data_IF_273002810043
#
_entry.id   IF_273002810043
#
_cell.length_a   1.000
_cell.length_b   1.000
_cell.length_c   1.000
_cell.angle_alpha   90.00
_cell.angle_beta   90.00
_cell.angle_gamma   90.00
#
_symmetry.space_group_name_H-M   'P 1'
#
loop_
_entity.id
_entity.type
_entity.pdbx_description
1 polymer ?
#
# COMPACT_ATOMS: atom_id res chain seq x y z
N UNK A 1 -28.94 -35.38 26.27
CA UNK A 1 -28.75 -35.81 24.70
C UNK A 1 -27.97 -36.16 24.38
N UNK A 2 -27.85 -37.44 23.47
CA UNK A 2 -26.62 -38.25 23.13
C UNK A 2 -26.22 -37.67 21.43
N UNK A 3 -24.96 -37.29 21.38
CA UNK A 3 -24.54 -36.63 20.34
C UNK A 3 -24.09 -37.87 19.97
N UNK A 4 -24.95 -38.09 18.54
CA UNK A 4 -24.60 -39.35 18.22
C UNK A 4 -24.10 -39.02 16.33
N UNK A 5 -22.49 -39.25 16.26
CA UNK A 5 -22.14 -39.23 15.42
C UNK A 5 -22.78 -38.37 14.17
N UNK A 6 -22.51 -37.49 13.39
CA UNK A 6 -23.56 -37.22 12.03
C UNK A 6 -23.17 -38.23 11.00
N UNK A 7 -23.57 -38.70 10.03
CA UNK A 7 -22.97 -39.64 8.91
C UNK A 7 -22.27 -38.83 8.04
N UNK A 8 -21.14 -39.15 8.17
CA UNK A 8 -19.74 -37.97 7.36
C UNK A 8 -20.85 -37.99 5.73
N UNK A 9 -21.80 -38.56 5.65
CA UNK A 9 -21.65 -38.15 4.20
C UNK A 9 -22.86 -37.06 3.88
N UNK A 10 -23.63 -37.21 5.30
CA UNK A 10 -24.63 -35.95 5.40
C UNK A 10 -24.07 -34.85 5.79
N UNK A 11 -22.12 -34.78 6.38
CA UNK A 11 -21.78 -33.90 6.22
C UNK A 11 -21.16 -33.18 5.40
N UNK A 12 -20.88 -34.47 4.12
CA UNK A 12 -20.16 -33.52 2.93
C UNK A 12 -21.59 -33.02 2.19
N UNK A 13 -22.54 -33.75 1.98
CA UNK A 13 -23.15 -33.28 1.24
C UNK A 13 -23.58 -31.43 1.88
N UNK A 14 -23.40 -31.59 2.94
CA UNK A 14 -23.74 -29.94 3.74
C UNK A 14 -22.78 -29.10 3.44
N UNK A 15 -21.23 -29.41 3.20
CA UNK A 15 -20.55 -29.03 2.58
C UNK A 15 -20.61 -28.25 1.27
N UNK A 16 -20.88 -29.18 0.63
CA UNK A 16 -21.71 -29.13 -0.82
C UNK A 16 -22.44 -28.32 -1.27
N UNK A 17 -23.76 -28.01 -0.18
CA UNK A 17 -24.76 -27.30 0.00
C UNK A 17 -23.85 -25.86 0.05
N UNK A 18 -22.80 -25.57 1.05
CA UNK A 18 -22.54 -24.65 1.55
C UNK A 18 -21.83 -23.91 0.21
N UNK A 19 -20.81 -24.47 -0.65
CA UNK A 19 -20.24 -23.97 -1.57
C UNK A 19 -21.03 -23.79 -2.57
N UNK A 20 -22.20 -24.45 -3.14
CA UNK A 20 -22.60 -24.09 -3.60
C UNK A 20 -23.16 -22.36 -3.75
N UNK A 21 -23.92 -22.22 -2.32
CA UNK A 21 -24.32 -20.62 -1.91
C UNK A 21 -23.00 -19.95 -2.10
N UNK A 22 -21.48 -20.33 -1.58
CA UNK A 22 -20.54 -19.42 -1.93
C UNK A 22 -20.42 -18.51 -3.14
N UNK A 23 -20.56 -19.82 -4.29
CA UNK A 23 -20.24 -19.77 -5.57
C UNK A 23 -21.39 -18.15 -5.74
N UNK A 24 -22.78 -18.88 -6.08
CA UNK A 24 -23.72 -18.08 -5.98
C UNK A 24 -23.56 -16.39 -5.45
N UNK A 25 -23.05 -16.19 -4.19
CA UNK A 25 -22.90 -15.29 -3.68
C UNK A 25 -21.35 -14.97 -4.23
N UNK A 26 -20.51 -15.11 -4.56
CA UNK A 26 -19.58 -14.18 -5.06
C UNK A 26 -19.90 -14.06 -6.98
N UNK A 27 -20.92 -14.98 -7.60
CA UNK A 27 -21.33 -14.68 -8.78
C UNK A 27 -22.45 -12.85 -8.47
N UNK A 28 -23.05 -13.20 -7.52
CA UNK A 28 -23.78 -12.50 -7.12
C UNK A 28 -23.04 -10.74 -7.02
N UNK A 29 -22.02 -10.98 -6.33
CA UNK A 29 -20.80 -9.84 -5.94
C UNK A 29 -20.39 -9.42 -6.90
N UNK A 30 -19.84 -10.67 -7.93
CA UNK A 30 -19.18 -9.81 -8.96
C UNK A 30 -20.01 -9.40 -10.29
N UNK A 31 -21.52 -9.78 -10.09
CA UNK A 31 -22.75 -8.32 -10.89
C UNK A 31 -22.46 -7.27 -10.52
N UNK A 32 -22.35 -6.83 -9.09
CA UNK A 32 -23.05 -5.58 -8.25
C UNK A 32 -21.27 -5.01 -8.71
N UNK A 33 -20.53 -5.80 -8.60
CA UNK A 33 -18.97 -4.71 -9.27
C UNK A 33 -19.01 -4.63 -11.07
N UNK A 34 -19.93 -5.16 -11.77
CA UNK A 34 -19.49 -4.68 -13.18
C UNK A 34 -20.72 -3.59 -13.18
N UNK A 35 -21.96 -3.55 -12.47
CA UNK A 35 -22.76 -2.15 -12.16
C UNK A 35 -21.95 -1.48 -11.83
N UNK A 36 -21.21 -1.36 -11.06
CA UNK A 36 -19.91 -0.10 -10.53
C UNK A 36 -19.19 0.43 -11.68
N UNK A 37 -18.76 -0.88 -11.96
CA UNK A 37 -18.02 -0.16 -13.66
C UNK A 37 -18.49 0.23 -14.61
N UNK A 38 -19.53 0.26 -14.67
CA UNK A 38 -20.90 0.61 -15.08
C UNK A 38 -20.89 2.25 -15.35
N UNK A 39 -21.31 2.10 -13.81
CA UNK A 39 -21.45 3.59 -13.21
C UNK A 39 -20.50 4.88 -13.25
N UNK A 40 -19.42 4.03 -13.43
CA UNK A 40 -18.03 5.07 -13.14
C UNK A 40 -17.66 5.72 -14.09
N UNK A 41 -18.40 5.60 -15.47
CA UNK A 41 -18.90 6.14 -16.61
C UNK A 41 -16.89 6.38 -17.10
N UNK A 42 -16.54 5.64 -17.17
CA UNK A 42 -14.68 6.08 -17.43
C UNK A 42 -13.72 6.63 -16.69
N UNK A 43 -14.06 6.70 -15.33
CA UNK A 43 -12.70 6.73 -14.36
C UNK A 43 -12.30 5.48 -14.23
N UNK A 44 -10.70 5.82 -14.46
CA UNK A 44 -9.90 4.82 -15.09
C UNK A 44 -9.56 4.25 -13.35
N UNK A 45 -9.84 4.38 -12.21
CA UNK A 45 -9.60 3.79 -11.35
C UNK A 45 -10.04 2.40 -10.71
N UNK A 46 -9.11 1.88 -10.98
CA UNK A 46 -9.87 0.45 -11.00
C UNK A 46 -9.59 0.05 -9.21
N UNK A 47 -8.56 0.27 -8.74
CA UNK A 47 -8.09 -0.09 -7.64
C UNK A 47 -8.76 1.38 -6.77
N UNK A 48 -8.80 0.54 -5.14
CA UNK A 48 -9.37 2.18 -4.22
C UNK A 48 -8.53 0.84 -2.96
N UNK A 49 -7.20 1.45 -2.65
CA UNK A 49 -6.22 0.73 -0.94
C UNK A 49 -7.13 0.85 0.06
N UNK A 50 -7.11 2.55 0.12
CA UNK A 50 -8.33 2.76 1.45
C UNK A 50 -9.51 2.12 1.57
N UNK A 51 -10.44 1.63 0.62
CA UNK A 51 -11.64 0.46 0.73
C UNK A 51 -10.93 -0.76 1.03
N UNK A 52 -10.06 -1.29 0.18
CA UNK A 52 -9.67 -2.35 0.22
C UNK A 52 -9.14 -2.98 1.54
N UNK A 53 -8.18 -1.74 2.39
CA UNK A 53 -8.34 -1.77 3.99
C UNK A 53 -8.61 -1.38 4.68
N UNK A 54 -10.45 -1.09 4.54
CA UNK A 54 -11.41 -0.69 5.46
C UNK A 54 -12.02 -2.22 5.41
N UNK A 55 -12.26 -2.95 3.55
CA UNK A 55 -12.71 -4.62 3.78
C UNK A 55 -12.05 -5.12 4.56
N UNK A 56 -10.83 -5.33 4.63
CA UNK A 56 -10.14 -6.31 5.52
C UNK A 56 -9.98 -6.33 6.87
N UNK A 57 -10.11 -4.67 7.17
CA UNK A 57 -10.01 -4.39 8.78
C UNK A 57 -11.41 -4.60 9.34
N UNK A 58 -12.39 -4.74 8.37
CA UNK A 58 -13.98 -5.13 9.11
C UNK A 58 -13.61 -7.00 9.20
N UNK A 59 -13.60 -7.29 8.00
CA UNK A 59 -13.37 -9.01 7.79
C UNK A 59 -12.30 -9.34 9.34
N UNK A 60 -10.87 -9.20 9.50
CA UNK A 60 -10.59 -9.48 10.76
C UNK A 60 -11.50 -9.25 11.91
N UNK A 61 -12.18 -8.03 11.75
CA UNK A 61 -12.94 -7.67 13.21
C UNK A 61 -13.63 -8.21 13.54
N UNK A 62 -14.53 -8.54 12.65
CA UNK A 62 -15.64 -9.94 12.63
C UNK A 62 -15.03 -11.42 12.77
N UNK A 63 -13.75 -11.06 12.34
CA UNK A 63 -13.87 -13.05 12.44
C UNK A 63 -14.25 -13.56 13.81
N UNK A 64 -14.29 -14.59 13.82
CA UNK A 64 -14.56 -15.77 14.41
C UNK A 64 -14.70 -17.24 14.10
N UNK A 65 -14.47 -18.21 14.90
CA UNK A 65 -14.57 -19.82 14.71
C UNK A 65 -12.95 -19.89 14.19
N UNK A 66 -12.77 -21.17 13.91
CA UNK A 66 -11.54 -22.13 13.88
C UNK A 66 -11.06 -21.73 12.69
N UNK A 67 -12.05 -21.30 11.44
CA UNK A 67 -11.10 -20.99 10.27
C UNK A 67 -9.93 -20.04 10.37
N UNK A 68 -8.50 -20.39 10.20
CA UNK A 68 -7.79 -19.31 9.97
C UNK A 68 -7.93 -18.03 9.71
N UNK A 69 -7.39 -16.89 10.18
CA UNK A 69 -7.62 -15.54 9.62
C UNK A 69 -7.27 -15.30 8.26
N UNK A 70 -5.72 -15.55 8.20
CA UNK A 70 -4.75 -15.19 7.13
C UNK A 70 -5.61 -16.24 5.60
N UNK A 71 -5.72 -17.18 6.16
CA UNK A 71 -6.58 -17.90 4.72
C UNK A 71 -7.38 -17.21 4.64
N UNK A 72 -8.50 -16.79 5.45
CA UNK A 72 -9.65 -15.78 5.26
C UNK A 72 -9.21 -14.64 4.00
N UNK A 73 -8.12 -14.02 4.53
CA UNK A 73 -7.78 -12.45 4.11
C UNK A 73 -7.38 -12.81 2.99
N UNK A 74 -6.61 -14.01 2.71
CA UNK A 74 -6.09 -14.61 0.86
C UNK A 74 -7.24 -14.59 0.20
N UNK A 75 -8.20 -15.61 0.63
CA UNK A 75 -8.91 -15.30 -0.71
C UNK A 75 -9.95 -14.09 -0.04
N UNK A 76 -10.22 -12.90 0.82
CA UNK A 76 -10.98 -11.93 0.21
C UNK A 76 -9.67 -10.90 -0.85
N UNK A 77 -8.60 -11.06 -0.75
CA UNK A 77 -7.62 -10.70 -1.52
C UNK A 77 -7.77 -10.68 -2.92
N UNK A 78 -7.82 -12.66 -3.23
CA UNK A 78 -8.13 -12.99 -4.78
C UNK A 78 -9.46 -12.54 -5.21
N UNK A 79 -10.16 -12.32 -4.21
CA UNK A 79 -12.38 -11.57 -4.82
C UNK A 79 -11.70 -10.46 -4.98
N UNK A 80 -11.08 -9.50 -4.47
CA UNK A 80 -10.83 -7.98 -4.76
C UNK A 80 -10.41 -7.91 -6.08
N UNK A 81 -8.91 -8.37 -6.24
CA UNK A 81 -7.89 -8.75 -7.26
C UNK A 81 -9.12 -9.35 -8.42
N UNK A 82 -9.41 -9.86 -8.77
CA UNK A 82 -10.47 -10.81 -9.37
C UNK A 82 -11.25 -9.18 -10.13
N UNK A 83 -12.19 -8.76 -9.42
CA UNK A 83 -12.99 -7.35 -9.44
C UNK A 83 -12.21 -6.09 -9.67
N UNK A 84 -11.05 -5.85 -9.57
CA UNK A 84 -10.72 -4.95 -9.68
C UNK A 84 -10.29 -5.17 -11.41
N UNK A 85 -9.65 -6.52 -11.87
CA UNK A 85 -9.16 -6.82 -12.90
C UNK A 85 -11.03 -6.58 -13.91
N UNK A 86 -11.96 -6.67 -13.27
CA UNK A 86 -13.40 -6.63 -14.12
C UNK A 86 -14.14 -5.05 -14.33
N UNK A 87 -13.13 -4.01 -13.63
CA UNK A 87 -12.98 -3.06 -14.01
C UNK A 87 -12.77 -2.01 -14.68
N UNK A 88 -11.46 -2.57 -14.87
CA UNK A 88 -10.67 -2.04 -15.49
C UNK A 88 -9.48 -2.51 -16.01
N UNK A 89 -8.44 -3.03 -17.27
CA UNK A 89 -7.32 -3.52 -17.09
C UNK A 89 -5.99 -3.05 -16.16
N UNK A 90 -5.51 -3.90 -15.53
CA UNK A 90 -4.95 -3.68 -14.58
C UNK A 90 -3.22 -4.62 -14.40
N UNK A 91 -2.16 -3.92 -14.26
CA UNK A 91 -1.19 -4.92 -14.74
C UNK A 91 -0.26 -4.13 -13.66
N UNK A 92 0.97 -5.16 -13.20
CA UNK A 92 1.88 -4.59 -12.14
C UNK A 92 3.21 -4.86 -12.80
N UNK A 93 4.13 -3.28 -12.38
CA UNK A 93 5.47 -3.73 -12.67
C UNK A 93 5.92 -4.30 -11.34
N UNK A 94 7.08 -4.93 -11.30
CA UNK A 94 7.81 -5.64 -9.73
C UNK A 94 9.33 -5.47 -10.43
N UNK A 95 9.57 -4.59 -8.87
CA UNK A 95 10.98 -4.39 -8.89
C UNK A 95 11.59 -6.08 -8.35
N UNK A 96 12.05 -6.85 -9.42
CA UNK A 96 12.47 -7.97 -9.22
C UNK A 96 13.91 -8.02 -9.87
N UNK A 97 14.89 -7.55 -9.68
CA UNK A 97 15.99 -8.31 -10.32
C UNK A 97 17.21 -9.20 -9.76
N UNK A 98 17.60 -10.15 -11.27
CA UNK A 98 18.74 -11.61 -11.06
C UNK A 98 17.52 -12.39 -9.85
N UNK A 99 16.68 -13.09 -10.51
CA UNK A 99 16.05 -14.04 -9.77
C UNK A 99 15.88 -13.58 -8.01
N UNK A 100 15.44 -12.60 -7.75
CA UNK A 100 14.41 -12.08 -6.54
C UNK A 100 13.44 -12.28 -6.37
N UNK A 101 12.60 -13.02 -5.70
CA UNK A 101 11.48 -13.18 -5.84
C UNK A 101 10.66 -12.52 -4.46
N UNK A 102 11.35 -12.33 -3.55
CA UNK A 102 10.58 -11.90 -2.34
C UNK A 102 9.25 -10.31 -2.34
N UNK A 103 9.88 -9.91 -3.46
CA UNK A 103 9.46 -8.37 -4.08
C UNK A 103 7.71 -9.36 -5.22
N UNK A 104 8.05 -9.88 -5.60
CA UNK A 104 7.38 -10.83 -6.77
C UNK A 104 6.31 -11.82 -6.13
N UNK A 105 6.67 -12.52 -4.97
CA UNK A 105 5.36 -13.14 -4.02
C UNK A 105 4.82 -12.05 -3.20
N UNK A 106 5.28 -11.20 -2.85
CA UNK A 106 4.40 -10.23 -1.96
C UNK A 106 3.57 -9.43 -2.70
N UNK A 107 3.84 -8.81 -4.33
CA UNK A 107 2.82 -8.46 -5.19
C UNK A 107 2.05 -9.77 -5.69
N UNK A 108 2.14 -11.03 -6.22
CA UNK A 108 1.31 -12.05 -5.78
C UNK A 108 0.31 -12.44 -5.18
N UNK A 109 0.30 -12.08 -3.80
CA UNK A 109 -0.16 -12.42 -2.73
C UNK A 109 -1.13 -11.45 -2.58
N UNK A 110 -0.64 -10.00 -2.86
CA UNK A 110 -1.81 -8.74 -2.98
C UNK A 110 -2.52 -8.50 -4.31
N UNK A 111 -1.99 -8.75 -5.19
CA UNK A 111 -2.78 -8.66 -6.43
C UNK A 111 -3.32 -9.56 -7.33
N UNK A 112 -3.35 -10.80 -6.73
CA UNK A 112 -3.85 -11.98 -6.78
C UNK A 112 -2.82 -12.95 -7.59
N UNK A 113 -3.08 -13.91 -7.77
CA UNK A 113 -2.43 -15.03 -9.01
C UNK A 113 -2.71 -15.05 -10.27
N UNK A 114 -3.62 -14.22 -10.85
CA UNK A 114 -3.69 -14.48 -12.34
C UNK A 114 -3.64 -12.44 -13.03
N UNK A 115 -2.92 -11.70 -12.27
CA UNK A 115 -2.64 -10.33 -12.44
C UNK A 115 -1.53 -10.05 -13.35
N UNK A 116 -1.73 -9.71 -14.54
CA UNK A 116 -0.57 -9.56 -15.01
C UNK A 116 1.32 -9.00 -14.77
N UNK A 117 2.30 -9.33 -14.41
CA UNK A 117 3.01 -9.00 -13.62
C UNK A 117 4.46 -9.05 -14.45
N UNK A 118 5.28 -7.62 -14.74
CA UNK A 118 6.22 -7.62 -15.18
C UNK A 118 7.77 -7.43 -14.50
N UNK A 119 8.32 -8.20 -13.55
CA UNK A 119 9.51 -8.16 -13.35
C UNK A 119 10.28 -7.10 -14.43
N UNK A 120 11.05 -6.05 -13.61
CA UNK A 120 11.91 -4.98 -14.29
C UNK A 120 13.20 -5.05 -13.36
N UNK A 121 14.65 -4.59 -13.48
CA UNK A 121 15.34 -4.53 -13.14
C UNK A 121 15.96 -3.73 -12.18
N UNK A 122 15.05 -2.51 -11.78
CA UNK A 122 15.46 -1.30 -11.21
C UNK A 122 14.02 -0.76 -10.48
N UNK A 123 13.94 0.00 -8.91
CA UNK A 123 12.94 0.93 -8.68
C UNK A 123 12.58 1.75 -9.66
N UNK A 124 13.31 2.61 -10.48
CA UNK A 124 12.58 3.69 -11.49
C UNK A 124 12.22 3.45 -12.46
N UNK A 125 12.91 2.06 -12.90
CA UNK A 125 11.77 1.67 -13.83
C UNK A 125 10.87 1.02 -13.82
N UNK A 126 9.97 0.35 -12.40
CA UNK A 126 9.43 0.14 -12.17
C UNK A 126 8.15 1.49 -12.21
N UNK A 127 8.49 2.56 -11.69
CA UNK A 127 8.08 3.64 -11.64
C UNK A 127 7.92 4.59 -12.97
N UNK A 128 8.13 4.48 -13.77
CA UNK A 128 8.49 5.04 -15.42
C UNK A 128 7.19 4.24 -15.81
N UNK A 129 7.40 2.90 -15.83
CA UNK A 129 6.26 2.14 -15.93
C UNK A 129 4.87 2.61 -15.76
N UNK A 130 4.32 2.77 -14.49
CA UNK A 130 3.88 3.66 -14.05
C UNK A 130 3.34 4.76 -14.72
N UNK A 131 4.14 5.84 -14.55
CA UNK A 131 4.14 7.13 -15.06
C UNK A 131 3.93 6.91 -16.71
N UNK A 132 4.63 5.94 -17.27
CA UNK A 132 4.38 6.00 -19.14
C UNK A 132 2.45 5.20 -19.38
N UNK A 133 1.92 4.75 -18.28
CA UNK A 133 0.58 3.78 -18.23
C UNK A 133 0.84 2.74 -18.72
N UNK A 134 1.89 1.97 -19.08
CA UNK A 134 2.38 0.38 -19.16
C UNK A 134 1.73 -0.48 -17.76
N UNK A 135 2.09 -0.06 -16.80
CA UNK A 135 1.40 -0.86 -15.68
C UNK A 135 0.44 0.50 -14.88
N UNK A 136 -0.25 -0.24 -14.10
CA UNK A 136 -1.45 0.01 -13.13
C UNK A 136 -0.69 0.78 -11.88
N UNK A 137 0.30 0.04 -11.94
CA UNK A 137 0.82 -0.36 -10.19
C UNK A 137 2.15 -0.36 -10.63
N UNK A 138 3.34 -0.05 -9.60
CA UNK A 138 4.64 -0.54 -9.02
C UNK A 138 4.90 -0.64 -7.76
N UNK A 139 5.44 -1.47 -7.27
CA UNK A 139 5.72 -2.73 -6.34
C UNK A 139 7.31 -2.82 -6.63
N UNK A 140 7.57 -1.17 -5.12
CA UNK A 140 8.70 -1.22 -4.98
C UNK A 140 9.67 -1.53 -3.55
N UNK A 141 10.92 -1.37 -3.55
CA UNK A 141 11.86 -2.22 -2.23
C UNK A 141 11.46 -1.10 -1.24
N UNK A 142 10.91 -1.37 0.19
CA UNK A 142 11.21 0.18 1.60
C UNK A 142 12.64 0.83 1.20
N UNK A 143 12.51 2.06 1.15
CA UNK A 143 13.36 3.07 1.51
C UNK A 143 14.51 2.20 2.45
N UNK A 144 15.59 2.24 1.85
CA UNK A 144 17.17 1.68 2.83
C UNK A 144 17.64 3.16 2.98
N UNK A 145 18.15 2.97 4.37
CA UNK A 145 19.11 4.17 4.72
C UNK A 145 19.99 3.81 4.40
N UNK A 146 21.17 3.41 3.95
CA UNK A 146 22.68 3.38 3.56
C UNK A 146 22.48 3.40 1.94
N UNK A 147 21.42 3.72 1.76
CA UNK A 147 21.03 4.01 -0.73
C UNK A 147 22.02 5.15 -0.68
N UNK A 148 23.31 5.43 -1.11
CA UNK A 148 23.39 6.68 -1.56
C UNK A 148 22.86 7.73 -2.63
N UNK A 149 22.33 6.83 -3.82
CA UNK A 149 20.88 7.57 -4.63
C UNK A 149 19.58 6.49 -4.49
N UNK A 150 19.22 7.48 -3.33
CA UNK A 150 17.76 6.26 -3.43
C UNK A 150 16.50 6.91 -4.05
N UNK A 151 16.09 5.86 -4.42
CA UNK A 151 15.00 5.95 -5.56
C UNK A 151 13.49 6.65 -5.43
N UNK A 152 13.77 6.86 -4.12
CA UNK A 152 12.32 7.64 -3.77
C UNK A 152 11.75 9.27 -4.21
N UNK A 153 13.63 9.87 -4.54
CA UNK A 153 14.06 11.19 -4.82
C UNK A 153 12.76 11.20 -6.71
N UNK A 154 12.63 10.60 -6.99
CA UNK A 154 12.24 9.99 -8.36
C UNK A 154 10.49 10.77 -8.42
N UNK A 155 10.05 10.49 -7.03
CA UNK A 155 8.49 10.61 -6.65
C UNK A 155 8.76 11.87 -6.45
N UNK A 156 9.54 12.89 -5.88
CA UNK A 156 9.79 14.41 -5.24
C UNK A 156 9.46 15.05 -6.51
N UNK A 157 8.31 15.39 -7.02
CA UNK A 157 8.04 16.25 -8.04
C UNK A 157 6.21 16.99 -7.78
N UNK A 158 7.23 17.81 -8.75
CA UNK A 158 5.75 19.14 -8.50
C UNK A 158 4.67 18.43 -10.04
N UNK A 159 4.96 17.68 -11.04
CA UNK A 159 4.10 16.96 -11.92
C UNK A 159 3.20 16.24 -11.13
N UNK A 160 1.76 16.90 -11.33
CA UNK A 160 0.57 16.48 -10.59
C UNK A 160 0.19 14.90 -11.23
N UNK A 161 0.89 14.72 -12.33
CA UNK A 161 0.37 13.24 -13.05
C UNK A 161 1.90 12.33 -11.93
N UNK A 162 3.17 13.06 -11.16
CA UNK A 162 3.90 11.67 -10.53
C UNK A 162 2.71 10.83 -9.75
N UNK A 163 3.60 9.39 -10.08
CA UNK A 163 3.21 8.33 -9.32
C UNK A 163 2.78 9.16 -7.79
N UNK A 164 2.30 8.33 -6.93
CA UNK A 164 2.45 8.28 -5.47
C UNK A 164 2.21 6.97 -4.60
N UNK A 165 3.02 7.10 -3.45
CA UNK A 165 2.66 5.40 -2.80
C UNK A 165 1.12 5.73 -2.22
N UNK A 166 0.58 4.92 -2.48
CA UNK A 166 -0.61 4.34 -2.06
C UNK A 166 -0.80 3.07 -1.36
N UNK A 167 0.14 2.22 -1.10
CA UNK A 167 0.33 0.86 0.12
C UNK A 167 1.07 0.44 0.58
N UNK A 168 1.12 -0.36 1.01
CA UNK A 168 2.54 -0.76 1.61
C UNK A 168 2.03 -2.64 1.28
N UNK A 169 3.11 -3.59 1.33
CA UNK A 169 3.00 -4.79 0.99
C UNK A 169 4.11 -5.52 2.06
N UNK A 170 3.22 -6.73 3.23
CA UNK A 170 2.11 -6.85 2.98
C UNK A 170 1.10 -6.16 3.83
N UNK A 171 -0.26 -6.12 2.99
CA UNK A 171 -1.36 -5.76 4.07
C UNK A 171 -1.75 -6.37 5.23
N UNK A 172 -1.60 -7.12 5.19
CA UNK A 172 -1.87 -8.84 6.63
C UNK A 172 -0.53 -9.47 6.76
N UNK A 173 0.64 -8.61 7.55
CA UNK A 173 1.32 -8.77 8.59
C UNK A 173 1.09 -10.26 9.36
N UNK A 174 1.54 -11.02 9.10
CA UNK A 174 1.80 -13.21 9.71
C UNK A 174 2.81 -13.56 10.27
N UNK A 175 3.25 -14.44 11.14
CA UNK A 175 4.48 -14.63 11.40
C UNK A 175 5.63 -15.01 9.87
N UNK A 176 4.58 -15.31 8.78
CA UNK A 176 5.44 -15.66 7.81
C UNK A 176 6.38 -14.56 7.03
N UNK A 177 6.11 -13.36 7.35
CA UNK A 177 6.47 -11.86 7.23
C UNK A 177 7.50 -11.23 7.64
N UNK A 178 7.80 -12.24 9.11
CA UNK A 178 8.56 -11.73 10.11
C UNK A 178 10.41 -11.55 9.47
N UNK A 179 11.05 -12.16 8.83
CA UNK A 179 12.06 -11.99 7.87
C UNK A 179 11.83 -11.97 6.18
N UNK A 180 10.66 -11.45 6.01
CA UNK A 180 10.05 -10.92 4.49
C UNK A 180 10.48 -9.44 4.73
N UNK A 181 11.21 -8.87 3.37
CA UNK A 181 11.19 -7.55 2.99
C UNK A 181 9.55 -7.06 3.05
N UNK A 182 9.62 -5.22 3.33
CA UNK A 182 8.59 -5.24 2.98
C UNK A 182 8.67 -4.33 1.63
N UNK A 183 7.37 -3.80 0.97
CA UNK A 183 7.14 -3.58 -0.31
C UNK A 183 6.62 -2.15 -0.06
N UNK A 184 6.55 -0.84 -0.93
CA UNK A 184 5.86 -0.02 -1.37
C UNK A 184 5.00 -0.05 -2.70
N UNK A 185 3.97 -0.24 -2.94
CA UNK A 185 3.32 0.22 -3.51
C UNK A 185 2.92 1.56 -4.37
N UNK A 186 3.50 1.87 -6.13
CA UNK A 186 3.01 3.07 -6.04
C UNK A 186 2.25 3.41 -7.47
N UNK A 187 1.20 4.37 -7.68
CA UNK A 187 0.22 4.46 -8.19
C UNK A 187 0.02 5.88 -8.76
N UNK A 188 -1.05 6.14 -9.97
CA UNK A 188 -1.73 7.74 -10.42
C UNK A 188 -2.64 7.66 -9.05
N UNK A 189 -2.71 7.53 -7.87
CA UNK A 189 -3.95 7.39 -6.81
C UNK A 189 -3.39 8.80 -5.94
N UNK A 190 -4.64 9.29 -5.46
CA UNK A 190 -4.73 10.10 -4.58
C UNK A 190 -5.09 9.56 -3.05
N UNK A 191 -4.24 10.20 -1.91
CA UNK A 191 -4.01 8.90 -0.68
C UNK A 191 -5.84 9.24 -0.44
N UNK A 192 -5.96 8.32 0.24
CA UNK A 192 -7.19 8.69 1.05
C UNK A 192 -7.31 8.28 2.18
N UNK A 193 -8.20 8.60 2.94
CA UNK A 193 -7.87 8.46 4.66
C UNK A 193 -8.89 7.34 5.14
N UNK A 194 -8.31 6.20 5.86
CA UNK A 194 -8.84 5.30 6.73
C UNK A 194 -8.70 5.12 8.01
N UNK A 195 -7.99 6.18 8.58
CA UNK A 195 -8.48 6.69 10.45
C UNK A 195 -7.15 6.00 10.86
N UNK A 196 -6.43 5.04 10.14
CA UNK A 196 -4.93 4.46 10.65
C UNK A 196 -3.89 4.51 9.60
N UNK A 197 -3.46 5.71 9.57
CA UNK A 197 -2.56 5.74 7.99
C UNK A 197 -1.10 7.02 8.53
N UNK A 198 -0.76 6.40 7.39
CA UNK A 198 0.90 6.73 7.21
C UNK A 198 1.05 7.54 6.02
N UNK A 199 1.78 8.93 6.29
CA UNK A 199 1.75 9.43 4.95
C UNK A 199 3.91 9.82 4.75
N UNK A 200 4.24 9.70 3.31
CA UNK A 200 5.55 9.66 3.31
C UNK A 200 5.23 11.16 2.56
N UNK A 201 6.53 12.08 3.58
CA UNK A 201 6.42 13.34 3.38
C UNK A 201 8.32 13.59 3.09
N UNK A 202 8.22 14.28 1.83
CA UNK A 202 9.40 14.47 1.65
C UNK A 202 9.91 16.23 2.22
N UNK A 203 11.14 16.46 2.93
CA UNK A 203 11.28 17.67 2.84
C UNK A 203 12.69 18.39 2.28
N UNK A 204 12.78 18.68 1.97
CA UNK A 204 14.16 18.94 1.31
C UNK A 204 14.11 20.59 1.47
N UNK A 205 15.59 20.59 1.89
CA UNK A 205 16.15 21.88 2.81
C UNK A 205 17.61 22.65 2.22
N UNK A 206 18.07 23.80 2.09
CA UNK A 206 18.92 23.73 1.31
C UNK A 206 19.57 24.41 3.33
N UNK A 207 21.18 23.59 3.31
CA UNK A 207 21.84 23.63 4.35
C UNK A 207 21.66 22.33 5.57
N UNK A 208 21.86 22.65 6.10
CA UNK A 208 22.28 21.21 7.61
C UNK A 208 20.73 21.25 8.50
N UNK A 209 20.18 20.24 8.71
CA UNK A 209 19.29 20.14 9.77
C UNK A 209 19.41 18.44 10.27
N UNK A 210 19.69 18.58 11.49
CA UNK A 210 19.72 17.20 12.23
C UNK A 210 18.39 16.18 12.41
N UNK A 211 18.26 15.43 12.09
CA UNK A 211 17.27 14.73 12.19
C UNK A 211 16.17 14.70 13.15
N UNK A 212 16.86 14.67 14.38
CA UNK A 212 16.34 14.96 15.74
C UNK A 212 15.58 16.40 16.16
N UNK A 213 16.33 17.28 15.39
CA UNK A 213 15.40 19.14 14.89
C UNK A 213 14.35 18.51 14.32
N UNK A 214 14.44 17.95 13.21
CA UNK A 214 13.35 17.99 12.12
C UNK A 214 12.67 17.23 12.84
N UNK A 215 12.26 15.91 13.74
CA UNK A 215 11.58 15.17 14.73
C UNK A 215 10.83 16.33 15.46
N UNK A 216 11.66 16.97 16.15
CA UNK A 216 11.09 18.15 16.99
C UNK A 216 9.61 19.30 15.75
N UNK A 217 9.92 19.37 15.32
CA UNK A 217 9.43 20.30 14.29
C UNK A 217 8.07 20.31 13.80
N UNK A 218 8.41 18.69 13.39
CA UNK A 218 7.22 17.53 12.75
C UNK A 218 6.34 17.68 13.73
N UNK A 219 6.42 17.30 15.01
CA UNK A 219 5.97 17.28 16.46
C UNK A 219 5.19 18.10 16.83
N UNK A 220 5.54 19.35 16.92
CA UNK A 220 5.18 20.70 17.33
C UNK A 220 3.71 20.97 16.26
N UNK A 221 4.18 20.47 14.87
CA UNK A 221 2.90 20.51 14.09
C UNK A 221 1.80 19.67 13.86
N UNK A 222 2.36 18.57 14.98
CA UNK A 222 0.82 17.47 15.01
C UNK A 222 1.28 16.37 13.63
N UNK A 223 2.58 16.53 13.50
CA UNK A 223 2.89 15.76 12.03
C UNK A 223 3.64 14.99 13.38
N UNK A 224 3.29 13.40 13.72
CA UNK A 224 4.47 12.31 14.40
C UNK A 224 5.24 11.74 13.62
N UNK A 225 6.57 11.47 13.78
CA UNK A 225 7.20 10.95 13.07
C UNK A 225 7.43 9.63 13.28
N UNK A 226 7.63 8.55 12.59
CA UNK A 226 8.29 7.24 12.72
C UNK A 226 9.49 6.79 12.01
N UNK A 227 9.66 7.28 11.21
CA UNK A 227 11.42 7.28 10.19
C UNK A 227 11.24 8.18 9.46
N UNK A 228 13.04 8.28 9.33
CA UNK A 228 13.68 9.09 8.40
C UNK A 228 14.62 8.45 7.08
N UNK A 229 14.86 8.59 6.60
CA UNK A 229 15.77 8.36 5.57
C UNK A 229 16.30 9.50 4.76
N UNK A 230 17.29 9.66 4.71
CA UNK A 230 17.99 11.20 4.11
C UNK A 230 19.07 10.53 2.72
N UNK A 231 18.62 11.79 1.77
CA UNK A 231 19.59 12.20 0.90
C UNK A 231 20.33 13.36 1.30
N UNK A 232 21.96 13.24 1.72
CA UNK A 232 23.11 14.36 1.51
C UNK A 232 22.68 15.66 0.71
N UNK A 233 22.99 16.45 1.09
CA UNK A 233 23.79 17.22 -0.16
C UNK A 233 24.96 16.92 -0.76
N UNK A 234 25.04 16.90 -1.63
CA UNK A 234 26.39 16.54 -3.01
C UNK A 234 27.13 17.64 -2.82
N UNK A 235 26.74 18.39 -2.65
CA UNK A 235 27.59 19.73 -2.56
C UNK A 235 26.74 21.27 -2.12
N UNK A 236 27.46 22.19 -2.14
CA UNK A 236 26.91 23.21 -1.60
C UNK A 236 25.46 24.02 -1.97
N UNK A 237 24.97 23.66 -3.53
CA UNK A 237 24.18 24.04 -4.34
C UNK A 237 23.03 23.07 -4.46
N UNK A 238 23.26 22.24 -3.74
CA UNK A 238 22.15 20.75 -3.65
C UNK A 238 21.56 20.94 -1.68
N UNK A 239 20.63 20.78 -2.33
CA UNK A 239 19.30 20.94 -1.05
C UNK A 239 19.78 19.54 -0.68
N UNK A 240 19.77 19.26 0.71
CA UNK A 240 19.70 17.93 1.69
C UNK A 240 18.02 17.57 1.31
N UNK A 241 17.97 16.12 1.12
CA UNK A 241 16.41 15.44 0.94
C UNK A 241 16.10 14.40 2.37
N UNK A 242 15.33 15.14 2.97
CA UNK A 242 14.53 13.93 4.22
C UNK A 242 13.10 13.42 3.54
N UNK A 243 13.02 12.35 3.41
CA UNK A 243 12.07 11.58 3.32
C UNK A 243 11.40 11.20 5.14
N UNK A 244 10.47 11.10 5.13
CA UNK A 244 9.59 11.38 6.67
C UNK A 244 8.67 10.47 6.39
N UNK A 245 8.17 9.09 7.41
CA UNK A 245 6.81 8.83 7.62
C UNK A 245 6.77 9.29 8.38
N UNK A 246 5.28 9.66 8.26
CA UNK A 246 4.37 9.92 9.69
C UNK A 246 2.74 9.15 9.73
N UNK A 247 2.55 8.90 10.96
CA UNK A 247 1.89 8.39 11.27
C UNK A 247 0.55 9.16 11.64
N UNK A 248 0.43 9.58 10.86
CA UNK A 248 -0.95 10.27 10.40
C UNK A 248 -1.19 10.49 8.87
N UNK A 249 -2.61 10.63 8.74
CA UNK A 249 -3.15 10.67 7.56
C UNK A 249 -2.63 12.55 6.77
N UNK A 250 -2.07 13.25 5.66
CA UNK A 250 -1.97 14.19 5.18
C UNK A 250 -2.61 14.08 3.87
N UNK A 251 -3.54 14.96 3.82
CA UNK A 251 -3.94 15.75 2.31
C UNK A 251 -2.94 16.50 1.72
N UNK A 252 -3.45 16.01 0.51
CA UNK A 252 -2.89 17.37 -0.38
C UNK A 252 -2.93 18.79 -0.05
N UNK A 253 -2.32 19.61 0.18
CA UNK A 253 -2.81 21.36 0.87
C UNK A 253 -2.99 21.15 2.06
N UNK A 254 -2.14 20.09 2.98
CA UNK A 254 -2.44 19.87 4.64
C UNK A 254 -1.70 21.67 5.11
N UNK A 255 -2.55 22.23 5.92
CA UNK A 255 -2.27 23.37 6.90
C UNK A 255 -0.69 22.86 7.95
N UNK A 256 -0.87 21.65 8.27
CA UNK A 256 0.43 21.02 9.02
C UNK A 256 1.55 21.28 8.20
N UNK A 257 1.61 21.15 7.32
CA UNK A 257 3.10 21.20 5.91
C UNK A 257 2.97 22.43 5.96
N UNK A 258 2.12 23.23 5.44
CA UNK A 258 2.68 25.14 5.40
C UNK A 258 3.37 25.28 7.13
N UNK A 259 2.59 25.29 7.87
CA UNK A 259 2.99 25.53 9.31
C UNK A 259 4.44 24.72 9.88
N UNK A 260 5.06 23.73 8.77
CA UNK A 260 6.05 22.96 8.92
C UNK A 260 7.28 23.98 8.30
N UNK A 261 6.77 24.24 6.96
CA UNK A 261 7.54 25.29 6.26
C UNK A 261 7.92 26.49 6.80
N UNK A 262 7.05 27.17 7.39
CA UNK A 262 7.12 28.62 8.17
C UNK A 262 8.02 28.21 9.37
N UNK A 263 7.98 27.35 9.87
CA UNK A 263 9.14 26.87 11.23
C UNK A 263 10.87 26.51 10.51
N UNK A 264 10.71 26.22 9.14
CA UNK A 264 11.84 25.89 8.61
C UNK A 264 11.84 27.28 7.45
N UNK A 265 11.75 28.13 7.40
CA UNK A 265 12.21 29.08 6.47
C UNK A 265 13.71 29.50 6.16
N UNK A 266 14.41 29.60 7.59
CA UNK A 266 15.25 29.99 7.28
C UNK A 266 16.56 28.77 6.30
N UNK A 267 16.21 27.86 6.20
CA UNK A 267 16.17 26.78 5.27
C UNK A 267 16.07 26.63 3.96
N UNK A 268 15.46 27.50 3.39
CA UNK A 268 14.54 27.28 2.34
C UNK A 268 13.64 26.83 2.02
N UNK A 269 13.02 25.79 2.54
CA UNK A 269 12.21 24.69 2.59
C UNK A 269 11.29 23.92 1.30
N UNK A 270 11.29 23.47 0.74
CA UNK A 270 10.37 22.34 0.17
C UNK A 270 9.59 21.26 0.47
N UNK A 271 8.56 21.15 0.83
CA UNK A 271 7.96 20.03 1.51
C UNK A 271 7.03 19.31 0.30
N UNK A 272 6.79 17.77 0.09
CA UNK A 272 6.52 17.34 -0.93
C UNK A 272 5.56 16.16 -0.17
N UNK A 273 4.56 16.12 -0.42
CA UNK A 273 3.58 14.75 0.01
C UNK A 273 3.92 13.76 -1.34
N UNK A 274 4.67 12.56 -0.73
CA UNK A 274 5.31 11.45 -1.59
C UNK A 274 3.73 10.47 -1.70
N UNK A 275 3.16 10.71 -0.62
CA UNK A 275 2.05 9.75 -0.68
C UNK A 275 1.41 9.00 0.51
N UNK A 276 0.75 7.90 0.58
CA UNK A 276 0.48 7.57 1.59
C UNK A 276 -0.04 5.99 1.73
N UNK A 277 -0.04 5.03 3.12
CA UNK A 277 -0.72 3.87 3.29
C UNK A 277 -1.38 3.80 4.19
N UNK A 278 -2.55 3.16 4.32
CA UNK A 278 -2.94 2.56 5.70
C UNK A 278 -2.00 1.42 6.18
N UNK A 279 -2.08 2.01 7.62
CA UNK A 279 -1.37 0.59 8.53
C UNK A 279 -1.79 -0.25 8.36
N UNK A 280 -0.73 -1.25 8.25
CA UNK A 280 -0.96 -3.13 8.25
C UNK A 280 -2.27 -3.50 9.56
N UNK A 281 -2.52 -4.41 8.73
CA UNK A 281 -2.96 -5.32 10.42
C UNK A 281 -2.12 -6.30 10.42
N UNK A 282 -1.70 -6.88 12.24
CA UNK A 282 -0.81 -7.78 12.09
C UNK A 282 -1.79 -8.99 13.39
N UNK A 283 -1.62 -10.37 12.17
CA UNK A 283 -2.10 -10.80 13.14
C UNK A 283 -0.91 -11.71 13.81
N UNK A 284 -1.19 -11.81 15.31
CA UNK A 284 -0.53 -12.61 16.14
C UNK A 284 -1.14 -13.60 16.84
N UNK A 285 0.05 -14.42 17.03
CA UNK A 285 -0.47 -15.77 17.40
C UNK A 285 -1.99 -15.50 18.77
N UNK A 286 -3.24 -15.68 18.39
CA UNK A 286 -4.07 -16.68 18.94
C UNK A 286 -3.50 -17.35 20.33
N UNK A 287 -3.16 -16.86 21.68
CA UNK A 287 -3.28 -17.38 22.84
C UNK A 287 -3.66 -18.55 23.15
#
# INVERSE_FOLDING_TARGET
MSDSPQPLDSLRQRIDEIDEALHDLIMQRAGVVHDIAIAKNGDPLAMRPGREAAILRRLAARHSGDFPLPELTRIWRELIAGCTRMQAPFAVAVHAPDAQTELWDLARDHYGSHTPMTPVAGPIQAIRAVYDGSAAVAVLPWPVESDTDPWWQVLVSDDPRAPRVVGTLPFVVTERHRDEPLALAVAHLAPEQTGDDHALVAVEVTGDISRSRLKQLLEAVGLPPVAFWTRPARSAEDAAVHLVDVADFVAPGDARLASLAERLEGLSPHIRLIGGFATPITIGHRS
#
